data_IF_761494831132
#
_entry.id   IF_761494831132
#
_cell.length_a   1.000
_cell.length_b   1.000
_cell.length_c   1.000
_cell.angle_alpha   90.00
_cell.angle_beta   90.00
_cell.angle_gamma   90.00
#
_symmetry.space_group_name_H-M   'P 1'
#
loop_
_entity.id
_entity.type
_entity.pdbx_description
1 polymer ?
#
# COMPACT_ATOMS: atom_id res chain seq x y z
N UNK A 1 12.34 7.11 25.55
CA UNK A 1 11.49 5.91 26.22
C UNK A 1 10.75 5.53 25.18
N UNK A 2 11.19 3.86 24.38
CA UNK A 2 11.31 3.62 22.89
C UNK A 2 9.86 3.63 22.40
N UNK A 3 9.59 4.35 21.24
CA UNK A 3 8.32 4.76 20.25
C UNK A 3 8.50 4.11 19.46
N UNK A 4 8.18 2.70 19.89
CA UNK A 4 7.86 0.91 19.04
C UNK A 4 6.77 1.68 18.30
N UNK A 5 6.50 1.62 17.21
CA UNK A 5 5.35 1.61 16.37
C UNK A 5 4.14 1.54 16.69
N UNK A 6 3.44 2.59 16.97
CA UNK A 6 2.24 2.06 18.05
C UNK A 6 1.35 1.36 17.29
N UNK A 7 1.01 1.39 15.72
CA UNK A 7 0.25 0.52 15.09
C UNK A 7 1.41 -0.41 15.22
N UNK A 8 1.03 -1.87 15.34
CA UNK A 8 1.01 -3.41 15.16
C UNK A 8 0.06 -3.86 13.98
N UNK A 9 0.90 -4.78 13.02
CA UNK A 9 0.29 -5.10 11.97
C UNK A 9 1.39 -6.52 11.55
N UNK A 10 0.12 -7.79 10.92
CA UNK A 10 0.66 -8.18 10.14
C UNK A 10 0.28 -8.96 8.99
N UNK A 11 1.03 -8.85 7.83
CA UNK A 11 0.55 -8.65 6.29
C UNK A 11 1.31 -9.46 5.31
N UNK A 12 1.06 -9.92 4.49
CA UNK A 12 1.72 -10.70 3.37
C UNK A 12 2.47 -9.66 2.03
N UNK A 13 3.30 -9.75 1.92
CA UNK A 13 4.34 -9.27 0.85
C UNK A 13 3.54 -9.86 -0.44
N UNK A 14 4.03 -9.03 -1.34
CA UNK A 14 4.10 -9.39 -2.63
C UNK A 14 5.09 -10.07 -2.92
N UNK A 15 5.83 -10.94 -2.13
CA UNK A 15 6.79 -12.14 -2.67
C UNK A 15 6.00 -13.54 -1.88
N UNK A 16 4.88 -13.22 -1.18
CA UNK A 16 3.83 -14.35 -0.92
C UNK A 16 4.79 -14.33 0.54
N UNK A 17 5.71 -13.72 1.50
CA UNK A 17 6.58 -13.46 2.55
C UNK A 17 5.30 -12.45 3.95
N UNK A 18 5.40 -13.36 4.76
CA UNK A 18 5.16 -12.56 6.15
C UNK A 18 5.79 -11.40 6.04
N UNK A 19 4.98 -9.77 6.60
CA UNK A 19 5.90 -8.77 6.49
C UNK A 19 4.94 -7.59 8.13
N UNK A 20 5.70 -7.74 8.82
CA UNK A 20 5.04 -7.55 10.02
C UNK A 20 5.83 -5.28 10.65
N UNK A 21 4.75 -4.88 11.11
CA UNK A 21 5.03 -3.27 11.37
C UNK A 21 6.99 -3.27 12.09
N UNK A 22 7.38 -4.42 12.50
CA UNK A 22 8.74 -4.16 13.12
C UNK A 22 9.85 -3.87 11.54
N UNK A 23 9.54 -4.40 10.38
CA UNK A 23 10.04 -4.09 9.45
C UNK A 23 10.39 -2.52 8.82
N UNK A 24 9.59 -2.09 9.80
CA UNK A 24 9.23 -0.45 9.57
C UNK A 24 10.39 0.27 10.16
N UNK A 25 10.77 -0.59 11.32
CA UNK A 25 11.51 0.61 12.55
C UNK A 25 12.68 0.63 12.20
N UNK A 26 13.75 1.92 12.02
CA UNK A 26 14.86 2.30 11.81
C UNK A 26 14.83 3.22 10.63
N UNK A 27 13.87 2.70 9.58
CA UNK A 27 13.50 3.27 8.06
C UNK A 27 12.55 4.33 7.91
N UNK A 28 13.22 5.58 6.99
CA UNK A 28 12.01 6.79 6.67
C UNK A 28 11.01 5.50 5.78
N UNK A 29 10.01 5.88 6.25
CA UNK A 29 9.17 4.72 5.74
C UNK A 29 7.51 5.56 5.14
N UNK A 30 7.92 5.39 3.59
CA UNK A 30 6.17 6.15 3.18
C UNK A 30 5.14 4.89 2.98
N UNK A 31 4.58 5.23 3.54
CA UNK A 31 3.00 4.39 3.35
C UNK A 31 2.27 4.78 2.45
N UNK A 32 1.79 4.26 1.47
CA UNK A 32 0.94 4.69 0.70
C UNK A 32 -0.70 3.74 0.60
N UNK A 33 -1.59 4.04 0.63
CA UNK A 33 -2.99 3.31 0.67
C UNK A 33 -3.74 3.01 -0.76
N UNK A 34 -3.90 2.27 -1.24
CA UNK A 34 -4.39 2.03 -2.70
C UNK A 34 -4.96 1.07 -3.02
N UNK A 35 -5.59 0.98 -4.87
CA UNK A 35 -6.27 -0.22 -5.21
C UNK A 35 -4.86 -0.29 -6.26
N UNK A 36 -4.73 -1.30 -7.30
CA UNK A 36 -4.25 -1.83 -8.84
C UNK A 36 -5.22 -1.38 -9.49
N UNK A 37 -6.88 -1.53 -8.92
CA UNK A 37 -7.45 -0.93 -10.22
C UNK A 37 -8.07 0.59 -10.78
N UNK A 38 -7.37 1.27 -9.65
CA UNK A 38 -7.48 2.88 -10.00
C UNK A 38 -6.67 3.82 -10.90
N UNK A 39 -6.84 4.29 -12.04
CA UNK A 39 -6.24 4.82 -12.81
C UNK A 39 -5.38 6.16 -11.70
N UNK A 40 -5.87 6.36 -10.99
CA UNK A 40 -5.61 7.55 -10.20
C UNK A 40 -4.31 7.37 -9.08
N UNK A 41 -4.32 6.24 -8.74
CA UNK A 41 -2.90 5.47 -8.10
C UNK A 41 -2.12 5.34 -8.64
N UNK A 42 -1.74 4.93 -9.62
CA UNK A 42 -1.21 4.72 -11.05
C UNK A 42 -0.52 6.28 -10.68
N UNK A 43 -1.24 6.92 -11.39
CA UNK A 43 -0.69 8.34 -11.31
C UNK A 43 0.10 8.99 -10.36
N UNK A 44 -0.59 8.91 -9.14
CA UNK A 44 -0.22 9.23 -7.76
C UNK A 44 1.57 8.43 -7.56
N UNK A 45 1.56 6.86 -7.81
CA UNK A 45 2.61 6.25 -7.79
C UNK A 45 3.91 6.48 -8.24
N UNK A 46 3.38 7.04 -9.62
CA UNK A 46 4.85 7.78 -10.86
C UNK A 46 5.25 9.04 -10.15
N UNK A 47 4.43 10.06 -8.95
CA UNK A 47 4.97 10.98 -8.60
C UNK A 47 5.86 10.64 -7.54
N UNK A 48 5.39 9.69 -6.85
CA UNK A 48 6.47 9.37 -5.84
C UNK A 48 7.51 8.36 -5.97
N UNK A 49 7.66 8.03 -7.72
CA UNK A 49 8.59 7.29 -7.99
C UNK A 49 9.64 8.79 -8.02
N UNK A 50 9.34 9.50 -8.55
CA UNK A 50 9.79 10.89 -9.47
C UNK A 50 10.44 11.89 -8.00
N UNK A 51 9.65 11.47 -6.70
CA UNK A 51 10.33 11.86 -5.14
C UNK A 51 10.91 11.38 -4.91
N UNK A 52 11.20 10.00 -4.81
CA UNK A 52 12.08 9.19 -4.41
C UNK A 52 13.54 9.25 -5.29
N UNK A 53 13.20 9.22 -6.80
CA UNK A 53 14.27 9.95 -7.31
C UNK A 53 15.17 10.99 -6.97
N UNK A 54 14.31 12.02 -6.33
CA UNK A 54 14.96 13.55 -5.95
C UNK A 54 16.21 13.32 -4.65
N UNK A 55 14.95 12.56 -3.72
CA UNK A 55 15.69 12.24 -2.30
C UNK A 55 16.50 11.25 -2.47
N UNK A 56 16.77 10.01 -3.16
CA UNK A 56 17.64 9.42 -3.44
C UNK A 56 19.28 10.22 -4.19
N UNK A 57 19.25 11.15 -4.46
CA UNK A 57 20.16 12.17 -5.29
C UNK A 57 20.66 13.06 -3.84
N UNK A 58 19.82 12.85 -2.75
CA UNK A 58 20.42 13.89 -1.66
C UNK A 58 20.84 13.17 -0.60
N UNK A 59 20.88 11.72 -0.65
CA UNK A 59 21.21 10.37 -0.01
C UNK A 59 20.38 10.16 0.79
N UNK A 60 18.88 10.65 0.59
CA UNK A 60 17.69 9.97 2.07
C UNK A 60 17.25 8.82 1.16
N UNK A 61 17.70 7.91 1.60
CA UNK A 61 16.91 6.49 1.50
C UNK A 61 15.37 6.20 2.09
N UNK A 62 14.64 5.84 1.27
CA UNK A 62 13.14 5.85 1.76
C UNK A 62 12.67 4.62 1.59
N UNK A 63 11.81 4.05 2.19
CA UNK A 63 11.25 2.28 2.21
C UNK A 63 9.67 3.16 1.94
N UNK A 64 9.47 2.40 0.73
CA UNK A 64 7.62 2.97 -0.07
C UNK A 64 7.19 1.62 0.15
N UNK A 65 6.29 1.67 0.93
CA UNK A 65 5.43 0.79 0.94
C UNK A 65 3.83 1.06 0.83
N UNK A 66 3.29 0.31 -0.39
CA UNK A 66 2.09 0.39 -0.92
C UNK A 66 0.96 -1.27 -0.13
N UNK A 67 0.03 -0.27 0.62
CA UNK A 67 -0.87 -1.38 1.31
C UNK A 67 -2.33 -1.23 0.02
N UNK A 68 -2.69 -2.17 0.41
CA UNK A 68 -3.94 -2.46 -0.79
C UNK A 68 -4.97 -2.05 -0.01
N UNK A 69 -6.11 -1.37 -0.18
CA UNK A 69 -7.55 -1.16 -0.01
C UNK A 69 -8.74 -2.39 -0.35
N UNK A 70 -8.44 -3.37 -1.33
CA UNK A 70 -8.99 -4.13 -1.85
C UNK A 70 -8.03 -5.39 -1.97
N UNK A 71 -7.97 -5.99 -0.49
CA UNK A 71 -7.59 -7.27 -0.80
C UNK A 71 -8.19 -8.25 -1.38
N UNK A 72 -9.22 -8.52 -1.74
CA UNK A 72 -10.14 -9.22 -2.32
C UNK A 72 -9.56 -9.86 -3.70
N UNK A 73 -9.16 -8.77 -4.62
CA UNK A 73 -8.51 -8.61 -6.30
C UNK A 73 -6.97 -8.58 -6.19
N UNK A 74 -6.25 -7.56 -5.14
CA UNK A 74 -4.89 -7.46 -5.24
C UNK A 74 -4.17 -8.37 -4.44
N UNK A 75 -4.28 -9.22 -5.10
CA UNK A 75 -3.34 -10.82 -4.35
C UNK A 75 -1.68 -10.39 -4.41
N UNK A 76 -0.79 -11.17 -4.08
CA UNK A 76 0.67 -10.73 -3.59
C UNK A 76 0.76 -10.90 -5.44
N UNK A 77 0.56 -11.88 -6.02
CA UNK A 77 1.01 -12.22 -7.41
C UNK A 77 0.72 -10.44 -8.11
N UNK A 78 -0.69 -10.22 -7.94
CA UNK A 78 -1.38 -8.70 -8.66
C UNK A 78 -0.56 -7.67 -8.31
N UNK A 79 -0.11 -7.54 -6.98
CA UNK A 79 0.61 -6.30 -6.68
C UNK A 79 2.05 -6.58 -7.35
N UNK A 80 2.72 -7.56 -6.87
CA UNK A 80 4.02 -7.66 -7.94
C UNK A 80 3.98 -7.25 -9.49
N UNK A 81 2.67 -7.85 -10.12
CA UNK A 81 3.41 -7.38 -11.63
C UNK A 81 2.73 -5.96 -11.95
N UNK A 82 1.82 -5.35 -10.91
CA UNK A 82 1.51 -3.70 -11.19
C UNK A 82 2.52 -2.80 -10.52
N UNK A 83 3.20 -3.42 -9.29
CA UNK A 83 4.65 -2.31 -8.60
C UNK A 83 5.65 -2.42 -9.53
N UNK A 84 5.88 -3.83 -9.95
CA UNK A 84 6.96 -3.82 -11.01
C UNK A 84 7.40 -2.88 -12.57
N UNK A 85 5.95 -2.31 -12.33
CA UNK A 85 6.34 -1.06 -13.55
C UNK A 85 6.40 -0.10 -13.20
N UNK A 86 6.70 0.52 -12.03
CA UNK A 86 7.58 1.51 -11.75
C UNK A 86 9.18 1.48 -10.79
N UNK A 87 9.56 2.21 -11.56
CA UNK A 87 11.16 2.17 -11.22
C UNK A 87 11.41 2.68 -9.70
N UNK A 88 10.65 1.82 -8.73
CA UNK A 88 11.26 2.28 -7.10
C UNK A 88 10.67 0.40 -6.79
N UNK A 89 11.80 0.26 -5.63
CA UNK A 89 11.83 -0.92 -4.98
C UNK A 89 10.57 -0.50 -3.79
N UNK A 90 9.25 -1.01 -4.58
CA UNK A 90 8.33 -0.91 -3.64
C UNK A 90 8.17 -1.93 -2.78
N UNK A 91 7.43 -2.07 -1.55
CA UNK A 91 6.90 -3.41 -1.06
C UNK A 91 5.48 -3.46 -0.97
N UNK A 92 4.74 -4.27 -1.77
CA UNK A 92 3.56 -4.09 -1.71
C UNK A 92 2.89 -4.98 -0.78
N UNK A 93 1.92 -4.72 -0.02
CA UNK A 93 1.63 -5.72 1.60
C UNK A 93 -0.28 -5.90 0.95
N UNK A 94 -0.61 -6.75 1.12
CA UNK A 94 -2.13 -7.39 0.94
C UNK A 94 -1.99 -8.08 2.22
N UNK A 95 -3.71 -8.94 2.75
CA UNK A 95 -3.53 -10.06 3.40
C UNK A 95 -5.61 -10.13 3.98
N UNK A 96 -5.55 -10.58 4.82
CA UNK A 96 -7.08 -10.56 5.07
C UNK A 96 -7.96 -9.28 5.12
N UNK A 97 -8.99 -9.05 4.34
CA UNK A 97 -10.41 -8.02 4.28
C UNK A 97 -9.72 -7.08 5.38
N UNK A 98 -10.17 -8.32 6.97
CA UNK A 98 -10.44 -7.88 8.37
C UNK A 98 -9.12 -7.19 8.33
N UNK A 99 -7.64 -7.63 8.67
CA UNK A 99 -6.77 -7.01 8.75
C UNK A 99 -6.31 -5.86 8.17
N UNK A 100 -6.72 -5.43 6.69
CA UNK A 100 -6.68 -4.67 6.03
C UNK A 100 -7.83 -3.15 6.51
N UNK A 101 -9.08 -3.72 6.94
CA UNK A 101 -9.90 -2.62 7.56
C UNK A 101 -9.25 -2.05 8.94
N UNK A 102 -8.82 -2.87 9.89
CA UNK A 102 -8.20 -2.82 10.94
C UNK A 102 -7.11 -1.84 10.93
N UNK A 103 -6.36 -1.97 9.74
CA UNK A 103 -5.12 -1.60 9.99
C UNK A 103 -5.40 0.09 9.42
N UNK A 104 -6.19 -0.24 8.26
CA UNK A 104 -6.77 0.99 7.65
C UNK A 104 -7.00 2.28 9.28
N UNK A 105 -8.15 1.53 9.77
CA UNK A 105 -8.63 2.28 10.97
C UNK A 105 -7.46 2.50 11.78
N UNK A 106 -6.31 2.34 12.13
CA UNK A 106 -5.26 2.84 12.89
C UNK A 106 -4.49 4.03 12.00
N UNK A 107 -4.76 4.00 10.94
CA UNK A 107 -3.76 5.16 10.05
C UNK A 107 -4.93 6.45 9.91
N UNK A 108 -6.01 5.75 10.33
CA UNK A 108 -7.19 6.53 9.79
C UNK A 108 -7.58 7.19 8.51
N UNK A 109 -7.39 5.79 7.92
CA UNK A 109 -7.74 6.06 6.61
C UNK A 109 -9.13 5.43 5.97
N UNK A 110 -9.80 6.15 5.09
CA UNK A 110 -11.24 5.90 4.76
C UNK A 110 -11.25 5.39 3.42
N UNK A 111 -12.08 4.29 3.14
CA UNK A 111 -12.23 3.72 2.18
C UNK A 111 -13.17 2.92 2.07
N UNK A 112 -14.06 2.61 1.03
CA UNK A 112 -14.84 2.41 0.85
C UNK A 112 -15.09 1.52 -0.34
N UNK A 113 -15.65 -0.37 -0.18
CA UNK A 113 -15.78 -1.27 -1.53
C UNK A 113 -16.86 -0.91 -1.63
N UNK A 114 -17.47 0.01 -2.80
CA UNK A 114 -18.22 0.04 -3.56
C UNK A 114 -18.31 -0.90 -4.92
N UNK A 115 -19.11 -1.87 -4.71
CA UNK A 115 -19.49 -2.03 -6.14
C UNK A 115 -20.28 -1.87 -6.78
N UNK A 116 -19.33 -1.09 -8.24
CA UNK A 116 -19.83 -0.61 -9.35
C UNK A 116 -20.96 -1.32 -9.78
N UNK A 117 -21.79 -0.87 -9.81
CA UNK A 117 -23.39 -1.56 -10.48
C UNK A 117 -23.26 -1.00 -12.06
N UNK A 118 -22.85 -2.20 -12.75
CA UNK A 118 -22.98 -1.75 -14.41
C UNK A 118 -23.72 -1.61 -14.99
N UNK A 119 -25.04 -1.54 -14.45
CA UNK A 119 -26.43 -1.87 -14.95
C UNK A 119 -26.87 -0.34 -14.44
N UNK A 120 -26.33 0.42 -13.55
CA UNK A 120 -27.05 1.74 -12.77
C UNK A 120 -26.34 2.81 -13.23
N UNK A 121 -24.86 2.43 -13.33
CA UNK A 121 -23.79 3.31 -13.60
C UNK A 121 -23.71 3.86 -12.51
N UNK A 122 -24.08 3.55 -11.20
CA UNK A 122 -24.10 3.96 -9.95
C UNK A 122 -23.33 3.14 -9.07
N UNK A 123 -22.96 3.40 -7.85
CA UNK A 123 -21.87 2.81 -6.71
C UNK A 123 -23.00 2.79 -5.63
N UNK A 124 -23.36 1.11 -5.11
CA UNK A 124 -24.09 0.97 -4.13
C UNK A 124 -22.89 0.96 -2.58
N UNK A 125 -23.90 1.36 -1.88
CA UNK A 125 -23.13 1.53 -0.82
C UNK A 125 -23.73 0.36 0.20
#
# INVERSE_FOLDING_TARGET
MDDSLKIKFTLIDQEGKKFDSTHLQGHLSLIYFGTTYSLYDNQALKKVEDIIKILKKENILVQVVFITLDPEHDTSEVLKKYLEKIDVNFIGLTGGVQDIEQLADQFKVFYTSKIFDIKTNEYEL
#
